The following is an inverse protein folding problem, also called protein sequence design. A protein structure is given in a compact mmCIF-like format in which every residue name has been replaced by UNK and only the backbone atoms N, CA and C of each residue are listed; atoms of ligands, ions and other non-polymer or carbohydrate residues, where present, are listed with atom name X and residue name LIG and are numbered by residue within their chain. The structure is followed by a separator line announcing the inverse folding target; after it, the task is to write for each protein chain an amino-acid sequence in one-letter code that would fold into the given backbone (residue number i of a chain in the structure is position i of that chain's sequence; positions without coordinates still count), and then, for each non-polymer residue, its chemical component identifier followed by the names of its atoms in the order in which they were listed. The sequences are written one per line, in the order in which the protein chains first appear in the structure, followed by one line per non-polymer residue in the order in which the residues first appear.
data_IF_215499395272
#
_entry.id   IF_215499395272
#
_cell.length_a   1.000
_cell.length_b   1.000
_cell.length_c   1.000
_cell.angle_alpha   90.00
_cell.angle_beta   90.00
_cell.angle_gamma   90.00
#
_symmetry.space_group_name_H-M   'P 1'
#
loop_
_entity.id
_entity.type
_entity.pdbx_description
1 polymer ?
#
# COMPACT_ATOMS: atom_id res chain seq x y z
N UNK A 1 -25.44 -11.25 -32.65
CA UNK A 1 -24.58 -11.74 -31.89
C UNK A 1 -24.31 -11.66 -30.15
N UNK A 2 -25.08 -12.40 -29.36
CA UNK A 2 -25.64 -11.89 -27.69
C UNK A 2 -24.14 -12.42 -26.82
N UNK A 3 -23.63 -11.21 -27.04
CA UNK A 3 -22.28 -11.65 -25.69
C UNK A 3 -22.63 -11.68 -24.57
N UNK A 4 -21.96 -13.32 -23.97
CA UNK A 4 -22.22 -14.14 -22.73
C UNK A 4 -21.67 -13.25 -21.92
N UNK A 5 -22.25 -12.56 -21.54
CA UNK A 5 -21.21 -11.46 -20.09
C UNK A 5 -21.58 -12.83 -18.97
N UNK A 6 -20.24 -13.74 -19.01
CA UNK A 6 -19.99 -14.24 -17.95
C UNK A 6 -19.52 -13.78 -16.77
N UNK A 7 -20.69 -13.03 -16.15
CA UNK A 7 -20.45 -12.90 -14.75
C UNK A 7 -19.92 -13.91 -13.51
N UNK A 8 -18.59 -13.85 -13.36
CA UNK A 8 -17.31 -14.52 -12.96
C UNK A 8 -17.34 -13.40 -11.03
N UNK A 9 -18.64 -13.67 -10.81
CA UNK A 9 -18.33 -13.12 -9.62
C UNK A 9 -17.00 -13.70 -8.51
N UNK A 10 -16.02 -13.36 -8.29
CA UNK A 10 -15.40 -13.58 -7.36
C UNK A 10 -15.47 -13.87 -5.85
N UNK A 11 -14.72 -15.49 -5.78
CA UNK A 11 -15.06 -15.60 -4.24
C UNK A 11 -14.53 -14.94 -3.16
N UNK A 12 -15.10 -15.26 -2.17
CA UNK A 12 -15.02 -14.15 -1.27
C UNK A 12 -13.56 -14.96 -0.74
N UNK A 13 -12.93 -16.17 -0.74
CA UNK A 13 -11.48 -16.50 -0.55
C UNK A 13 -10.38 -16.17 -2.05
N UNK A 14 -10.81 -15.89 -3.09
CA UNK A 14 -10.35 -14.58 -3.51
C UNK A 14 -10.26 -13.45 -3.53
N UNK A 15 -11.00 -13.06 -3.14
CA UNK A 15 -10.86 -11.52 -2.81
C UNK A 15 -10.03 -11.40 -1.47
N UNK A 16 -10.04 -12.20 -0.90
CA UNK A 16 -9.60 -12.18 0.62
C UNK A 16 -7.96 -12.09 0.58
N UNK A 17 -7.82 -13.19 -0.60
CA UNK A 17 -6.14 -14.09 -1.04
C UNK A 17 -5.76 -12.60 -1.64
N UNK A 18 -5.97 -11.71 -2.65
CA UNK A 18 -6.10 -10.76 -2.86
C UNK A 18 -5.43 -9.26 -2.30
N UNK A 19 -6.47 -9.43 -1.11
CA UNK A 19 -6.11 -7.98 -0.22
C UNK A 19 -4.90 -8.41 0.57
N UNK A 20 -4.74 -9.77 0.90
CA UNK A 20 -3.90 -10.17 2.10
C UNK A 20 -2.24 -10.23 1.10
N UNK A 21 -2.56 -10.40 -0.43
CA UNK A 21 -1.48 -10.26 -1.28
C UNK A 21 -0.70 -8.97 -1.18
N UNK A 22 -1.88 -7.80 -0.95
CA UNK A 22 -1.64 -6.46 -1.30
C UNK A 22 -0.95 -5.65 0.02
N UNK A 23 -1.35 -6.50 1.53
CA UNK A 23 -1.10 -5.86 2.67
C UNK A 23 0.22 -6.39 2.69
N UNK A 24 0.87 -7.63 2.43
CA UNK A 24 2.01 -8.16 2.71
C UNK A 24 2.78 -7.57 1.14
N UNK A 25 3.13 -6.54 1.93
CA UNK A 25 4.28 -5.62 0.82
C UNK A 25 5.92 -5.59 1.73
N UNK A 26 6.80 -5.06 1.15
CA UNK A 26 7.77 -4.33 1.39
C UNK A 26 7.92 -3.68 2.87
N UNK A 27 6.78 -2.83 3.09
CA UNK A 27 6.64 -2.66 4.00
C UNK A 27 6.80 -3.43 5.72
N UNK A 28 6.49 -4.79 5.56
CA UNK A 28 6.66 -5.84 6.63
C UNK A 28 7.62 -6.03 6.97
N UNK A 29 9.05 -6.07 5.82
CA UNK A 29 9.97 -6.71 6.24
C UNK A 29 10.94 -5.77 6.65
N UNK A 30 11.06 -4.42 6.56
CA UNK A 30 11.44 -2.89 7.14
C UNK A 30 10.78 -2.03 8.07
N UNK A 31 9.86 -2.44 7.90
CA UNK A 31 9.35 -1.10 9.09
C UNK A 31 9.50 -1.82 10.77
N UNK A 32 8.81 -2.90 11.04
CA UNK A 32 9.64 -3.44 12.32
C UNK A 32 11.02 -3.58 12.62
N UNK A 33 11.57 -3.70 11.88
CA UNK A 33 13.16 -2.74 12.10
C UNK A 33 13.47 -1.20 12.69
N UNK A 34 12.43 -0.36 11.87
CA UNK A 34 12.61 0.98 12.07
C UNK A 34 11.88 1.60 13.11
N UNK A 35 10.89 0.71 13.65
CA UNK A 35 9.95 1.00 15.07
C UNK A 35 11.20 0.65 16.10
N UNK A 36 11.49 -0.41 15.56
CA UNK A 36 12.30 -1.25 17.07
C UNK A 36 13.30 -0.19 17.24
N UNK A 37 13.85 0.52 16.55
CA UNK A 37 15.45 1.28 16.75
C UNK A 37 14.89 2.63 17.07
N UNK A 38 13.56 3.00 16.73
CA UNK A 38 13.15 4.36 17.50
C UNK A 38 12.22 4.01 18.51
N UNK A 39 11.58 2.54 18.88
CA UNK A 39 10.75 2.52 19.70
C UNK A 39 11.63 2.62 21.35
N UNK A 40 12.83 2.77 21.91
CA UNK A 40 13.69 2.78 23.11
C UNK A 40 13.65 1.73 23.97
N UNK A 41 12.23 1.27 23.88
CA UNK A 41 11.83 0.09 24.59
C UNK A 41 10.96 -0.89 23.84
N UNK A 42 11.17 -1.66 24.42
CA UNK A 42 9.83 -3.40 23.90
C UNK A 42 8.82 -3.12 24.36
N UNK A 43 8.24 -2.38 25.40
CA UNK A 43 7.12 -2.05 25.86
C UNK A 43 6.42 -1.13 24.72
N UNK A 44 7.02 0.27 24.36
CA UNK A 44 6.78 0.94 23.54
C UNK A 44 6.59 0.58 22.30
N UNK A 45 7.58 -0.42 21.88
CA UNK A 45 7.34 -1.21 20.37
C UNK A 45 5.65 -2.32 20.34
N UNK A 46 5.54 -2.62 21.22
CA UNK A 46 4.18 -4.03 20.99
C UNK A 46 3.46 -2.39 20.90
N UNK A 47 3.12 -1.64 22.09
CA UNK A 47 1.95 -0.70 22.15
C UNK A 47 1.63 -0.40 20.68
N UNK A 48 2.71 0.20 20.02
CA UNK A 48 2.66 0.94 18.79
C UNK A 48 2.08 -0.21 18.04
N UNK A 49 2.41 -1.33 18.01
CA UNK A 49 2.23 -1.76 16.93
C UNK A 49 0.27 -2.29 17.68
N UNK A 50 -0.02 -2.45 18.18
CA UNK A 50 -1.63 -3.39 18.60
C UNK A 50 -2.36 -1.63 18.45
N UNK A 51 -1.38 -0.86 18.88
CA UNK A 51 -2.54 0.43 18.67
C UNK A 51 -2.54 0.54 17.63
N UNK A 52 -1.74 0.69 16.30
CA UNK A 52 -1.38 0.80 14.65
C UNK A 52 -2.62 -0.45 14.52
N UNK A 53 -2.37 -1.34 14.31
CA UNK A 53 -3.85 -2.49 14.30
C UNK A 53 -4.64 -2.37 14.95
N UNK A 54 -5.06 -1.68 15.68
CA UNK A 54 -6.67 -1.62 16.15
C UNK A 54 -7.26 -0.22 15.18
N UNK A 55 -6.36 0.95 14.91
CA UNK A 55 -7.00 1.98 13.62
C UNK A 55 -6.95 1.27 13.07
N UNK A 56 -5.82 0.66 11.93
CA UNK A 56 -6.06 0.02 10.80
C UNK A 56 -7.65 -1.03 11.10
N UNK A 57 -7.77 -1.32 12.08
CA UNK A 57 -8.78 -2.40 11.90
C UNK A 57 -10.05 -1.59 11.62
N UNK A 58 -10.58 -0.77 12.56
CA UNK A 58 -11.38 0.65 12.78
C UNK A 58 -12.00 0.96 11.40
N UNK A 59 -10.49 1.02 10.57
CA UNK A 59 -10.60 1.97 9.19
C UNK A 59 -11.02 0.96 8.10
N UNK A 60 -10.63 -0.64 8.42
CA UNK A 60 -11.42 -1.39 7.45
C UNK A 60 -12.95 -1.30 7.80
N UNK A 61 -13.15 -1.47 8.34
CA UNK A 61 -14.56 -1.57 9.34
C UNK A 61 -15.42 -0.73 8.58
N UNK A 62 -14.95 0.76 8.66
CA UNK A 62 -15.61 1.76 7.98
C UNK A 62 -15.62 1.67 6.65
N UNK A 63 -14.84 1.38 6.08
CA UNK A 63 -14.81 1.13 4.45
C UNK A 63 -15.50 -0.26 3.91
N UNK A 64 -15.70 -0.79 4.76
CA UNK A 64 -16.42 -2.27 4.18
C UNK A 64 -17.88 -2.16 4.46
N UNK A 65 -18.37 -0.76 5.64
CA UNK A 65 -19.56 -0.49 5.69
C UNK A 65 -20.06 0.72 4.34
N UNK A 66 -18.91 1.18 4.19
CA UNK A 66 -19.12 2.25 3.04
C UNK A 66 -18.85 0.93 1.70
N UNK A 67 -18.25 0.72 1.32
CA UNK A 67 -18.83 -0.10 -0.06
C UNK A 67 -19.49 -1.06 -0.29
N UNK A 68 -20.38 -1.12 1.36
CA UNK A 68 -21.71 -2.35 1.24
C UNK A 68 -22.85 -0.84 0.73
N UNK A 69 -22.60 -0.18 1.49
CA UNK A 69 -24.06 0.73 1.12
C UNK A 69 -23.34 1.91 -0.59
N UNK A 70 -22.35 2.02 -0.79
CA UNK A 70 -22.26 2.70 -2.24
C UNK A 70 -21.36 1.92 -2.92
N UNK A 71 -21.91 0.24 -3.55
CA UNK A 71 -21.30 -0.25 -4.77
C UNK A 71 -21.09 0.97 -6.38
N UNK A 72 -19.82 1.66 -5.65
CA UNK A 72 -20.02 2.42 -7.27
C UNK A 72 -18.39 2.29 -7.70
N UNK A 73 -18.40 2.11 -8.76
CA UNK A 73 -16.71 2.64 -9.30
C UNK A 73 -16.07 3.54 -9.54
N UNK A 74 -15.09 3.79 -8.93
CA UNK A 74 -14.18 4.90 -9.29
C UNK A 74 -13.94 5.23 -7.66
N UNK A 75 -13.90 4.58 -6.50
CA UNK A 75 -13.31 4.38 -4.91
C UNK A 75 -13.11 5.38 -4.62
N UNK A 76 -12.41 6.22 -3.73
CA UNK A 76 -12.05 7.17 -3.19
C UNK A 76 -12.75 8.58 -3.53
N UNK A 77 -12.31 8.50 -5.11
CA UNK A 77 -13.20 10.14 -5.73
C UNK A 77 -14.69 9.81 -5.47
N UNK A 78 -15.24 9.29 -5.84
CA UNK A 78 -16.89 9.18 -5.69
C UNK A 78 -17.22 9.08 -4.33
N UNK A 79 -16.63 8.44 -3.83
CA UNK A 79 -16.90 8.87 -1.87
C UNK A 79 -16.69 9.64 -1.69
N UNK A 80 -15.55 10.41 -1.82
CA UNK A 80 -15.31 11.84 -1.10
C UNK A 80 -16.36 13.01 -1.84
N UNK A 81 -16.39 12.47 -2.96
CA UNK A 81 -17.08 13.82 -3.88
C UNK A 81 -18.64 13.76 -3.31
N UNK A 82 -19.28 12.60 -3.01
CA UNK A 82 -20.65 12.00 -2.14
C UNK A 82 -20.69 12.65 -1.28
N UNK A 83 -19.94 12.29 -0.68
CA UNK A 83 -20.02 13.26 1.36
C UNK A 83 -19.43 14.32 1.34
N UNK A 84 -19.16 15.01 0.38
CA UNK A 84 -18.60 16.38 0.40
C UNK A 84 -18.88 16.94 -0.48
N UNK A 85 -17.60 17.26 -1.30
CA UNK A 85 -18.07 18.04 -2.83
C UNK A 85 -17.13 17.42 -3.86
N UNK A 86 -17.12 17.64 -4.82
CA UNK A 86 -15.87 17.36 -6.11
C UNK A 86 -14.94 17.38 -5.70
N UNK A 87 -14.95 18.67 -5.69
CA UNK A 87 -13.51 19.40 -5.31
C UNK A 87 -12.45 18.56 -4.35
N UNK A 88 -13.30 17.92 -3.37
CA UNK A 88 -12.61 17.28 -2.13
C UNK A 88 -12.31 15.95 -3.09
N UNK A 89 -13.31 15.53 -3.31
CA UNK A 89 -13.09 14.35 -3.99
C UNK A 89 -11.35 14.52 -4.84
N UNK A 90 -11.21 15.21 -5.89
CA UNK A 90 -10.60 15.45 -6.67
C UNK A 90 -9.34 15.86 -5.81
N UNK A 91 -8.87 16.75 -4.69
CA UNK A 91 -7.94 16.58 -4.41
C UNK A 91 -7.57 15.50 -3.38
N UNK A 92 -8.53 14.83 -2.88
CA UNK A 92 -7.93 13.89 -2.62
C UNK A 92 -7.39 12.30 -2.76
N UNK A 93 -7.90 12.35 -4.22
CA UNK A 93 -7.64 11.59 -5.33
C UNK A 93 -5.94 11.57 -5.80
N UNK A 94 -5.92 13.02 -5.90
CA UNK A 94 -4.41 13.63 -6.38
C UNK A 94 -3.41 13.18 -5.32
N UNK A 95 -3.59 13.48 -4.07
CA UNK A 95 -2.88 12.77 -2.71
C UNK A 95 -2.52 11.62 -2.97
N UNK A 96 -3.61 10.79 -3.28
CA UNK A 96 -3.19 9.43 -3.18
C UNK A 96 -2.43 8.86 -4.15
N UNK A 97 -2.81 9.39 -5.83
CA UNK A 97 -2.14 9.35 -6.70
C UNK A 97 -0.79 9.16 -6.58
N UNK A 98 0.09 10.74 -5.88
CA UNK A 98 0.78 10.88 -5.71
C UNK A 98 1.63 9.99 -4.67
N UNK A 99 0.78 9.84 -3.27
CA UNK A 99 0.81 8.64 -2.53
C UNK A 99 1.54 7.08 -2.78
N UNK A 100 0.77 7.10 -3.74
CA UNK A 100 0.89 5.54 -4.60
C UNK A 100 2.24 5.38 -5.66
N UNK A 101 2.80 6.42 -6.21
CA UNK A 101 3.57 6.85 -7.02
C UNK A 101 4.73 6.68 -5.85
N UNK A 102 4.93 7.48 -5.13
CA UNK A 102 6.15 7.99 -3.68
C UNK A 102 6.42 6.39 -3.64
N UNK A 103 5.49 5.76 -2.95
CA UNK A 103 5.51 4.09 -2.26
C UNK A 103 6.17 3.31 -3.70
N UNK A 104 5.62 3.24 -4.70
CA UNK A 104 6.68 2.60 -5.76
C UNK A 104 7.77 2.61 -5.78
N UNK A 105 8.22 4.32 -5.63
CA UNK A 105 9.58 4.85 -5.57
C UNK A 105 10.41 4.05 -4.09
N UNK A 106 9.58 4.21 -3.65
CA UNK A 106 10.64 3.59 -1.67
C UNK A 106 10.45 2.24 -1.93
N UNK A 107 9.73 1.17 -2.62
CA UNK A 107 9.53 -0.01 -2.38
C UNK A 107 10.89 -0.33 -3.85
N UNK A 108 11.36 -0.21 -4.63
CA UNK A 108 12.43 0.17 -5.79
C UNK A 108 13.88 0.06 -5.40
N UNK A 109 13.34 1.37 -4.56
CA UNK A 109 14.89 1.40 -3.37
C UNK A 109 15.27 0.90 -2.21
N UNK A 110 14.02 0.27 -1.91
CA UNK A 110 14.89 -0.83 -0.92
C UNK A 110 14.82 -2.09 -1.29
N UNK A 111 14.31 -2.27 -2.76
CA UNK A 111 15.07 -3.31 -3.24
C UNK A 111 16.59 -3.55 -4.45
N UNK A 112 16.60 -2.34 -5.02
CA UNK A 112 17.73 -1.75 -5.57
C UNK A 112 18.92 -2.43 -3.94
N UNK A 113 18.34 -1.62 -2.90
CA UNK A 113 19.45 -1.91 -1.69
C UNK A 113 19.78 -3.09 -1.42
N UNK A 114 19.09 -4.14 -1.31
CA UNK A 114 19.05 -5.72 -1.34
C UNK A 114 19.81 -6.00 -2.22
N UNK A 115 19.48 -5.80 -3.29
CA UNK A 115 20.32 -6.58 -4.51
C UNK A 115 21.50 -5.82 -4.49
N UNK A 116 22.07 -4.61 -3.96
CA UNK A 116 23.29 -3.93 -4.20
C UNK A 116 24.03 -4.91 -2.32
N UNK A 117 23.48 -5.07 -1.61
CA UNK A 117 24.15 -5.83 -0.28
C UNK A 117 24.66 -7.07 -1.08
N UNK A 118 23.55 -7.77 -1.65
CA UNK A 118 24.05 -9.05 -2.24
C UNK A 118 25.11 -9.02 -3.09
N UNK A 119 24.95 -8.35 -3.71
CA UNK A 119 25.89 -8.27 -4.90
C UNK A 119 27.41 -8.34 -4.23
N UNK A 120 27.35 -7.18 -4.14
CA UNK A 120 28.60 -6.03 -3.63
C UNK A 120 29.58 -6.72 -1.90
N UNK A 121 28.50 -7.29 -1.18
CA UNK A 121 28.37 -7.42 0.38
C UNK A 121 29.07 -6.22 1.09
N UNK A 122 28.34 -4.96 0.53
CA UNK A 122 29.10 -3.70 1.39
C UNK A 122 27.42 -2.60 0.75
N UNK A 123 26.66 -1.98 1.33
CA UNK A 123 25.87 -0.79 1.15
C UNK A 123 26.43 -0.45 -0.29
N UNK A 124 25.60 -0.35 -0.99
CA UNK A 124 25.57 -0.05 -2.48
C UNK A 124 25.78 1.88 -2.47
N UNK A 125 26.76 2.10 -3.29
CA UNK A 125 26.42 3.35 -3.31
C UNK A 125 25.15 4.32 -3.54
N UNK A 126 24.82 5.15 -2.94
CA UNK A 126 23.15 6.21 -3.34
C UNK A 126 22.87 6.18 -5.09
N UNK A 127 23.83 6.48 -5.51
CA UNK A 127 24.53 6.29 -7.45
C UNK A 127 23.52 4.94 -7.54
N UNK A 128 23.71 3.97 -7.15
CA UNK A 128 23.96 2.29 -7.81
C UNK A 128 22.03 2.39 -7.36
N UNK A 129 21.76 2.68 -6.06
CA UNK A 129 20.53 2.30 -5.65
C UNK A 129 19.48 3.07 -6.46
N UNK A 130 19.89 3.97 -6.68
CA UNK A 130 18.88 5.14 -7.46
C UNK A 130 18.65 4.78 -9.24
N UNK A 131 19.84 4.21 -9.51
CA UNK A 131 19.97 3.20 -11.38
C UNK A 131 19.09 2.00 -11.02
N UNK A 132 19.65 1.43 -9.97
CA UNK A 132 18.49 0.06 -10.53
C UNK A 132 17.19 0.31 -10.08
N UNK A 133 16.89 1.37 -9.26
CA UNK A 133 15.46 1.33 -8.69
C UNK A 133 14.70 2.07 -9.94
N UNK A 134 15.82 3.08 -10.78
CA UNK A 134 14.47 3.87 -12.00
C UNK A 134 14.53 3.04 -12.78
N UNK A 135 15.81 1.64 -13.33
CA UNK A 135 15.03 0.65 -14.07
C UNK A 135 13.98 0.16 -13.82
N UNK A 136 13.99 -0.78 -12.33
CA UNK A 136 12.74 -1.13 -12.07
C UNK A 136 11.75 -1.09 -12.14
N UNK A 137 11.75 0.88 -12.20
CA UNK A 137 10.44 1.39 -12.21
C UNK A 137 9.85 1.28 -13.76
N UNK A 138 11.01 1.68 -14.74
CA UNK A 138 10.85 1.52 -16.09
C UNK A 138 10.51 -0.13 -16.69
N UNK A 139 10.62 -0.94 -16.43
CA UNK A 139 10.43 -2.25 -16.86
C UNK A 139 9.13 -3.31 -16.08
N UNK A 140 8.43 -2.32 -15.33
CA UNK A 140 7.13 -2.55 -14.43
C UNK A 140 6.14 -1.40 -15.12
#
# INVERSE_FOLDING_TARGET
MKSKETNHKLSTLSITSIVVSLIIGMGIFKTPSLVAASSGTEFIFFTVWILGGFIAFAGAITFSEIGRRMPVTGAYYRIFAACYHPSVGFCINMLILIANAASLGIVALIGADYVGDFLFNKPPSSVFSVIISMLSVLLF
#
